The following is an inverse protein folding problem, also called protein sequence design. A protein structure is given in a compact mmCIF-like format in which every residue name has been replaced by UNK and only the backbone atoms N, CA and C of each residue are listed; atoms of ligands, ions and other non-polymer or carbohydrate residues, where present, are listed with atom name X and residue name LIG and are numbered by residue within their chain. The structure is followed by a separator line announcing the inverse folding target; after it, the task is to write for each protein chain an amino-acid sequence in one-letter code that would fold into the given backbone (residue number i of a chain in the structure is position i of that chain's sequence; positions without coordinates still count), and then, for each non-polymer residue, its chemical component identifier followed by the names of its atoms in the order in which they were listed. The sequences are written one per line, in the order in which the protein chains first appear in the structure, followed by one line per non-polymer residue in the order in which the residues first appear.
data_IF_706074935438
#
_entry.id   IF_706074935438
#
_cell.length_a   1.000
_cell.length_b   1.000
_cell.length_c   1.000
_cell.angle_alpha   90.00
_cell.angle_beta   90.00
_cell.angle_gamma   90.00
#
_symmetry.space_group_name_H-M   'P 1'
#
loop_
_entity.id
_entity.type
_entity.pdbx_description
1 polymer ?
#
# COMPACT_ATOMS: atom_id res chain seq x y z
N UNK A 1 9.59 -21.69 -9.36
CA UNK A 1 8.49 -22.16 -8.32
C UNK A 1 8.70 -21.31 -7.09
N UNK A 2 10.13 -21.75 -6.78
CA UNK A 2 10.30 -20.50 -5.31
C UNK A 2 9.95 -18.67 -5.56
N UNK A 3 10.16 -18.52 -6.21
CA UNK A 3 10.45 -17.07 -7.05
C UNK A 3 8.81 -16.44 -6.40
N UNK A 4 7.90 -16.99 -6.95
CA UNK A 4 6.67 -16.86 -7.18
C UNK A 4 5.75 -16.67 -6.06
N UNK A 5 5.87 -17.13 -4.82
CA UNK A 5 5.94 -16.67 -3.37
C UNK A 5 6.28 -15.58 -3.11
N UNK A 6 6.95 -14.94 -3.07
CA UNK A 6 8.11 -14.08 -2.88
C UNK A 6 7.44 -12.42 -2.88
N UNK A 7 6.57 -12.41 -3.79
CA UNK A 7 5.83 -10.79 -3.98
C UNK A 7 4.14 -11.08 -2.98
N UNK A 8 3.70 -12.33 -2.88
CA UNK A 8 2.47 -12.32 -1.70
C UNK A 8 3.48 -12.59 -0.23
N UNK A 9 4.45 -12.81 0.00
CA UNK A 9 5.31 -12.60 1.02
C UNK A 9 5.49 -11.16 1.93
N UNK A 10 5.58 -10.67 0.83
CA UNK A 10 6.29 -9.62 1.00
C UNK A 10 5.38 -7.93 0.79
N UNK A 11 4.01 -8.69 0.28
CA UNK A 11 2.56 -7.74 0.49
C UNK A 11 2.16 -8.42 1.78
N UNK A 12 2.37 -9.58 2.06
CA UNK A 12 1.42 -10.07 3.30
C UNK A 12 2.59 -9.31 4.66
N UNK A 13 3.85 -9.49 4.55
CA UNK A 13 3.99 -8.52 5.77
C UNK A 13 4.03 -7.20 5.69
N UNK A 14 3.87 -6.41 4.34
CA UNK A 14 4.06 -4.92 4.24
C UNK A 14 2.18 -4.74 4.89
N UNK A 15 1.56 -6.12 4.43
CA UNK A 15 0.10 -5.54 4.69
C UNK A 15 -0.13 -5.73 6.93
N UNK A 16 0.82 -6.34 7.28
CA UNK A 16 0.84 -7.05 8.52
C UNK A 16 1.40 -5.65 8.99
N UNK A 17 2.67 -5.05 8.66
CA UNK A 17 3.09 -3.77 9.42
C UNK A 17 2.29 -2.79 9.40
N UNK A 18 1.75 -2.47 8.20
CA UNK A 18 1.04 -1.32 8.23
C UNK A 18 -0.59 -1.36 8.35
N UNK A 19 -0.99 -2.94 8.92
CA UNK A 19 -2.09 -2.91 9.64
C UNK A 19 -2.12 -3.00 11.28
N UNK A 20 -1.14 -3.32 11.32
CA UNK A 20 -1.20 -3.85 13.32
C UNK A 20 0.51 -2.80 13.92
N UNK A 21 0.87 -1.75 12.63
CA UNK A 21 1.90 -0.63 12.84
C UNK A 21 1.18 -0.03 14.05
N UNK A 22 -0.06 0.86 13.62
CA UNK A 22 -0.62 1.64 14.54
C UNK A 22 -0.67 0.82 16.04
N UNK A 23 -0.69 -0.43 15.97
CA UNK A 23 -1.10 -1.00 17.52
C UNK A 23 0.63 -0.43 18.22
N UNK A 24 1.43 -0.86 17.57
CA UNK A 24 2.67 -0.47 18.09
C UNK A 24 3.15 0.84 18.08
N UNK A 25 2.57 1.49 16.99
CA UNK A 25 3.32 2.61 16.88
C UNK A 25 2.33 3.68 16.97
N UNK A 26 1.73 4.34 18.49
CA UNK A 26 0.52 5.44 18.41
C UNK A 26 0.50 6.65 17.77
N UNK A 27 1.80 6.92 17.50
CA UNK A 27 1.93 8.64 17.25
C UNK A 27 1.06 9.03 16.23
N UNK A 28 0.50 10.32 16.33
CA UNK A 28 -0.48 10.92 15.37
C UNK A 28 0.44 11.52 14.22
N UNK A 29 0.12 10.47 12.73
CA UNK A 29 1.11 11.07 11.42
C UNK A 29 1.14 12.46 11.54
N UNK A 30 -0.11 13.22 11.83
CA UNK A 30 -0.24 14.85 11.29
C UNK A 30 0.36 15.60 12.42
N UNK A 31 0.72 15.16 13.68
CA UNK A 31 1.03 15.30 14.38
C UNK A 31 2.89 16.18 14.34
N UNK A 32 2.86 17.36 14.43
CA UNK A 32 3.93 18.26 14.25
C UNK A 32 5.36 18.41 15.24
N UNK A 33 6.08 17.87 15.33
CA UNK A 33 7.51 18.60 16.50
C UNK A 33 8.15 19.27 15.89
N UNK A 34 8.17 20.95 16.42
CA UNK A 34 8.47 21.52 16.17
C UNK A 34 10.12 21.49 16.89
N UNK A 35 10.27 20.92 17.56
CA UNK A 35 11.51 20.61 18.13
C UNK A 35 12.18 20.23 17.23
N UNK A 36 12.11 19.19 16.61
CA UNK A 36 12.95 17.97 15.53
C UNK A 36 12.48 18.13 14.57
N UNK A 37 13.21 18.98 13.65
CA UNK A 37 12.94 19.23 12.08
C UNK A 37 13.92 18.57 11.68
N UNK A 38 14.12 17.39 10.37
CA UNK A 38 14.68 16.98 9.45
C UNK A 38 15.44 16.11 10.46
N UNK A 39 15.31 15.56 11.91
CA UNK A 39 16.12 14.75 12.36
C UNK A 39 16.07 13.67 12.01
N UNK A 40 17.49 12.70 12.34
CA UNK A 40 18.05 11.72 12.02
C UNK A 40 17.00 10.81 12.60
N UNK A 41 17.67 9.45 11.75
CA UNK A 41 16.67 8.09 12.59
C UNK A 41 17.45 8.28 14.03
N UNK A 42 16.01 7.97 15.18
CA UNK A 42 15.68 8.16 16.57
C UNK A 42 15.20 7.38 17.26
N UNK A 43 15.13 6.42 18.19
CA UNK A 43 14.06 5.72 19.55
C UNK A 43 13.06 6.40 19.19
N UNK A 44 13.07 7.22 19.49
CA UNK A 44 11.88 8.74 19.51
C UNK A 44 11.23 8.81 18.01
N UNK A 45 11.98 8.58 16.56
CA UNK A 45 11.70 9.04 15.34
C UNK A 45 12.31 7.71 14.71
N UNK A 46 11.60 6.44 14.91
CA UNK A 46 12.55 5.06 14.40
C UNK A 46 13.00 5.46 12.52
N UNK A 47 12.31 6.32 11.81
CA UNK A 47 12.41 6.29 10.48
C UNK A 47 12.74 7.96 10.57
N UNK A 48 12.69 8.82 11.56
CA UNK A 48 13.19 10.20 11.66
C UNK A 48 11.86 10.84 10.84
N UNK A 49 12.21 12.74 11.05
CA UNK A 49 11.05 13.09 10.87
C UNK A 49 11.22 13.82 9.31
N UNK A 50 10.14 14.51 9.21
CA UNK A 50 10.14 15.21 7.51
C UNK A 50 10.71 16.62 8.09
N UNK A 51 10.83 17.56 6.81
CA UNK A 51 10.68 18.92 6.84
C UNK A 51 9.71 19.73 7.49
N UNK A 52 8.83 19.11 8.30
CA UNK A 52 8.13 19.61 8.86
C UNK A 52 7.84 19.54 10.39
N UNK A 53 8.44 18.60 11.09
CA UNK A 53 8.55 18.00 12.24
C UNK A 53 7.43 16.85 12.42
N UNK A 54 7.14 16.02 10.89
CA UNK A 54 6.41 14.68 11.63
C UNK A 54 7.33 13.50 11.22
N UNK A 55 6.68 12.70 12.29
CA UNK A 55 7.42 11.19 12.38
C UNK A 55 6.96 9.90 10.85
N UNK A 56 7.95 9.92 10.32
CA UNK A 56 8.23 9.39 8.84
C UNK A 56 7.38 7.92 8.79
N UNK A 57 7.76 7.48 9.88
CA UNK A 57 7.43 5.65 10.24
C UNK A 57 5.54 6.14 10.57
N UNK A 58 5.21 6.71 11.38
CA UNK A 58 3.98 7.00 11.66
C UNK A 58 3.07 7.33 10.26
N UNK A 59 3.48 8.35 9.51
CA UNK A 59 3.05 8.29 8.28
C UNK A 59 2.79 7.43 7.15
N UNK A 60 4.42 6.82 6.65
CA UNK A 60 4.34 5.83 6.42
C UNK A 60 3.57 4.42 6.59
N UNK A 61 3.01 3.88 8.08
CA UNK A 61 2.09 3.24 8.46
C UNK A 61 0.42 3.68 8.46
N UNK A 62 0.54 4.99 8.16
CA UNK A 62 -0.87 5.55 8.21
C UNK A 62 -0.87 5.78 6.48
N UNK A 63 -0.28 6.05 5.67
CA UNK A 63 -0.51 6.16 4.18
C UNK A 63 -0.42 5.35 3.36
N UNK A 64 0.03 3.81 4.25
CA UNK A 64 0.04 2.42 3.34
C UNK A 64 -1.22 1.69 3.91
N UNK A 65 -1.81 2.31 4.83
CA UNK A 65 -3.25 1.64 4.82
C UNK A 65 -3.99 1.88 3.77
N UNK A 66 -4.07 3.95 3.60
CA UNK A 66 -4.93 4.19 2.53
C UNK A 66 -4.23 3.42 1.51
N UNK A 67 -3.65 3.25 0.98
CA UNK A 67 -2.32 2.92 -0.29
C UNK A 67 -3.09 1.52 -0.87
N UNK A 68 -3.28 0.47 0.37
CA UNK A 68 -3.74 -1.13 0.48
C UNK A 68 -5.49 -1.17 0.27
N UNK A 69 -5.89 -0.34 1.02
CA UNK A 69 -7.57 0.00 1.16
C UNK A 69 -7.96 0.50 -0.40
N UNK A 70 -7.46 1.58 -1.01
CA UNK A 70 -8.23 2.29 -2.38
C UNK A 70 -7.59 1.27 -3.22
N UNK A 71 -5.92 0.63 -3.06
CA UNK A 71 -5.68 0.10 -4.12
C UNK A 71 -6.80 -1.25 -4.24
N UNK A 72 -7.05 -2.27 -3.06
CA UNK A 72 -7.96 -3.00 -3.11
C UNK A 72 -9.53 -2.98 -3.83
N UNK A 73 -10.18 -1.56 -3.70
CA UNK A 73 -11.14 -1.43 -3.82
C UNK A 73 -11.11 -1.15 -5.61
N UNK A 74 -10.16 -0.18 -6.00
CA UNK A 74 -9.99 -0.24 -7.36
C UNK A 74 -9.57 -1.31 -8.39
N UNK A 75 -8.80 -2.34 -7.54
CA UNK A 75 -9.09 -3.86 -8.24
C UNK A 75 -10.53 -4.60 -8.43
N UNK A 76 -11.34 -4.28 -7.34
CA UNK A 76 -12.56 -4.90 -7.52
C UNK A 76 -13.23 -4.35 -8.04
N UNK A 77 -13.83 -2.91 -8.34
CA UNK A 77 -14.04 -1.68 -8.94
C UNK A 77 -13.81 -2.28 -10.87
N UNK A 78 -12.44 -1.96 -11.13
CA UNK A 78 -12.07 -3.08 -12.17
C UNK A 78 -12.40 -4.11 -12.94
N UNK A 79 -12.84 -5.09 -12.18
CA UNK A 79 -13.26 -6.14 -12.30
C UNK A 79 -14.69 -6.29 -13.45
N UNK A 80 -15.57 -5.45 -13.10
CA UNK A 80 -16.38 -5.30 -13.39
C UNK A 80 -16.55 -4.36 -15.06
N UNK A 81 -15.94 -3.72 -14.52
CA UNK A 81 -16.19 -3.08 -16.49
C UNK A 81 -14.58 -4.39 -17.49
N UNK A 82 -13.72 -4.96 -16.56
CA UNK A 82 -12.94 -5.38 -17.56
C UNK A 82 -13.07 -7.14 -17.74
N UNK A 83 -14.49 -7.98 -16.97
CA UNK A 83 -14.94 -8.77 -17.33
C UNK A 83 -16.12 -8.50 -18.26
N UNK A 84 -16.80 -7.86 -18.27
CA UNK A 84 -17.90 -7.40 -19.56
C UNK A 84 -17.28 -7.09 -20.65
N UNK A 85 -15.74 -6.33 -20.79
CA UNK A 85 -15.23 -6.40 -22.22
C UNK A 85 -14.73 -8.02 -22.08
N UNK A 86 -14.22 -8.60 -21.55
CA UNK A 86 -13.73 -9.77 -21.53
C UNK A 86 -14.68 -10.63 -22.34
N UNK A 87 -16.07 -10.48 -21.88
CA UNK A 87 -17.09 -11.46 -22.22
C UNK A 87 -17.35 -11.30 -23.86
N UNK A 88 -17.15 -9.50 -24.01
CA UNK A 88 -18.32 -9.06 -25.06
C UNK A 88 -17.10 -9.61 -26.22
N UNK A 89 -15.28 -9.56 -25.86
CA UNK A 89 -14.82 -9.77 -26.63
C UNK A 89 -14.56 -11.69 -27.06
N UNK A 90 -14.82 -11.81 -26.05
CA UNK A 90 -14.64 -13.91 -26.36
C UNK A 90 -16.06 -14.10 -27.43
N UNK A 91 -16.95 -13.51 -27.50
CA UNK A 91 -18.41 -13.38 -28.10
C UNK A 91 -18.18 -12.50 -29.41
N UNK A 92 -17.27 -11.55 -29.61
CA UNK A 92 -16.97 -11.03 -30.90
C UNK A 92 -15.98 -11.67 -32.11
N UNK A 93 -14.81 -12.05 -31.00
CA UNK A 93 -13.41 -12.42 -31.74
C UNK A 93 -12.74 -13.46 -30.89
N UNK A 94 -13.36 -14.38 -30.33
CA UNK A 94 -12.79 -15.81 -29.77
C UNK A 94 -12.17 -16.82 -31.78
N UNK A 95 -12.42 -15.88 -32.91
CA UNK A 95 -11.69 -16.25 -33.73
C UNK A 95 -10.34 -15.66 -34.22
N UNK A 96 -10.04 -15.13 -33.64
CA UNK A 96 -8.39 -14.20 -33.38
C UNK A 96 -7.18 -15.71 -33.62
N UNK A 97 -7.42 -16.62 -33.37
CA UNK A 97 -6.53 -18.16 -32.98
C UNK A 97 -6.64 -18.76 -34.32
N UNK A 98 -7.50 -18.48 -34.89
CA UNK A 98 -7.44 -19.42 -36.19
C UNK A 98 -6.71 -19.32 -37.20
N UNK A 99 -5.41 -20.93 -36.99
CA UNK A 99 -4.40 -20.46 -38.02
C UNK A 99 -5.37 -20.83 -39.66
#
# INVERSE_FOLDING_TARGET
MRHLFLPFAILGVLALAVFLGPLLWRIDPLAMDFSAFLAAPSLAHPMGTDATGRDVLARFLAGGRLSLVVGAIVMVAGLIPGALIGLISARLGGSWIRY
#
